data_IF_670341192917
#
_entry.id   IF_670341192917
#
_cell.length_a   1.000
_cell.length_b   1.000
_cell.length_c   1.000
_cell.angle_alpha   90.00
_cell.angle_beta   90.00
_cell.angle_gamma   90.00
#
_symmetry.space_group_name_H-M   'P 1'
#
loop_
_entity.id
_entity.type
_entity.pdbx_description
1 polymer ?
#
# COMPACT_ATOMS: atom_id res chain seq x y z
N UNK A 1 -31.72 -21.61 -18.82
CA UNK A 1 -31.14 -20.42 -17.84
C UNK A 1 -30.24 -20.90 -16.53
N UNK A 2 -29.98 -21.28 -16.48
CA UNK A 2 -29.43 -21.92 -15.48
C UNK A 2 -27.87 -22.10 -15.25
N UNK A 3 -26.92 -22.09 -16.06
CA UNK A 3 -25.52 -22.47 -15.96
C UNK A 3 -24.85 -21.29 -15.47
N UNK A 4 -25.66 -20.19 -15.47
CA UNK A 4 -24.94 -18.68 -15.42
C UNK A 4 -25.05 -18.25 -13.69
N UNK A 5 -25.88 -19.36 -13.35
CA UNK A 5 -25.84 -18.48 -11.60
C UNK A 5 -24.68 -19.39 -10.78
N UNK A 6 -24.03 -20.58 -11.82
CA UNK A 6 -23.25 -21.04 -11.18
C UNK A 6 -21.68 -20.62 -10.73
N UNK A 7 -20.99 -19.61 -11.68
CA UNK A 7 -20.20 -18.96 -11.94
C UNK A 7 -20.06 -17.89 -10.90
N UNK A 8 -20.89 -17.70 -10.39
CA UNK A 8 -21.40 -16.36 -9.36
C UNK A 8 -20.87 -16.78 -8.12
N UNK A 9 -21.46 -18.13 -7.66
CA UNK A 9 -20.28 -19.06 -6.21
C UNK A 9 -19.25 -18.82 -6.50
N UNK A 10 -18.40 -18.94 -7.69
CA UNK A 10 -17.28 -19.61 -7.35
C UNK A 10 -16.09 -18.40 -6.90
N UNK A 11 -16.62 -16.83 -7.32
CA UNK A 11 -15.72 -15.76 -7.35
C UNK A 11 -15.87 -15.41 -5.73
N UNK A 12 -16.07 -16.05 -4.92
CA UNK A 12 -15.85 -16.11 -3.16
C UNK A 12 -14.41 -16.52 -3.35
N UNK A 13 -13.63 -15.64 -3.97
CA UNK A 13 -12.08 -15.66 -3.56
C UNK A 13 -12.17 -14.66 -2.05
N UNK A 14 -11.60 -15.11 -0.94
CA UNK A 14 -11.43 -14.44 0.20
C UNK A 14 -10.51 -13.36 -0.42
N UNK A 15 -11.39 -12.11 -0.49
CA UNK A 15 -10.25 -10.95 -0.46
C UNK A 15 -10.44 -10.67 1.39
N UNK A 16 -9.42 -10.95 1.99
CA UNK A 16 -9.23 -10.71 3.45
C UNK A 16 -10.15 -9.17 3.53
N UNK A 17 -10.60 -8.39 4.62
CA UNK A 17 -11.10 -7.21 5.23
C UNK A 17 -9.55 -6.78 4.72
N UNK A 18 -9.62 -5.50 4.28
CA UNK A 18 -8.61 -4.47 4.10
C UNK A 18 -8.22 -4.40 5.48
N UNK A 19 -7.01 -4.68 5.80
CA UNK A 19 -6.67 -4.35 7.70
C UNK A 19 -6.65 -3.05 8.17
N UNK A 20 -7.98 -3.39 9.15
CA UNK A 20 -8.31 -2.13 9.62
C UNK A 20 -7.46 -0.64 9.69
N UNK A 21 -7.82 -0.09 8.79
CA UNK A 21 -6.95 1.20 8.41
C UNK A 21 -6.50 1.53 10.09
N UNK A 22 -4.55 1.99 10.06
CA UNK A 22 -4.51 1.78 11.15
C UNK A 22 -5.04 3.89 11.73
N UNK A 23 -5.06 3.59 13.02
CA UNK A 23 -5.67 4.94 13.71
C UNK A 23 -5.05 5.45 13.31
N UNK A 24 -5.44 7.03 12.76
CA UNK A 24 -4.41 8.31 11.96
C UNK A 24 -3.37 8.65 12.98
N UNK A 25 -2.37 8.30 12.52
CA UNK A 25 -1.20 8.57 13.13
C UNK A 25 -0.34 9.67 12.63
N UNK A 26 0.06 10.81 13.02
CA UNK A 26 0.77 11.32 12.97
C UNK A 26 2.16 11.21 12.26
N UNK A 27 1.73 10.79 10.93
CA UNK A 27 3.30 10.42 10.09
C UNK A 27 3.26 11.61 9.53
N UNK A 28 4.80 12.00 9.08
CA UNK A 28 5.14 12.91 8.00
C UNK A 28 4.48 11.83 6.13
N UNK A 29 4.43 12.96 5.70
CA UNK A 29 3.83 12.23 4.16
C UNK A 29 5.02 12.00 3.50
N UNK A 30 4.78 10.66 2.48
CA UNK A 30 5.51 10.45 2.13
C UNK A 30 6.01 11.15 1.31
N UNK A 31 7.52 11.27 0.62
CA UNK A 31 7.53 11.93 -0.63
C UNK A 31 7.25 10.87 -1.73
N UNK A 32 7.25 11.68 -2.95
CA UNK A 32 6.27 11.25 -4.37
C UNK A 32 7.42 11.41 -5.33
N UNK A 33 7.85 10.15 -5.82
CA UNK A 33 9.03 10.27 -6.99
C UNK A 33 8.34 10.79 -8.32
N UNK A 34 8.66 11.73 -9.01
CA UNK A 34 8.15 12.79 -9.87
C UNK A 34 8.23 11.54 -11.72
N UNK A 35 7.50 11.55 -12.41
CA UNK A 35 7.66 11.33 -13.10
C UNK A 35 9.37 11.26 -14.19
N UNK A 36 9.97 10.00 -14.82
CA UNK A 36 11.35 10.62 -15.13
C UNK A 36 12.40 10.89 -14.82
N UNK A 37 12.14 9.83 -13.22
CA UNK A 37 13.30 10.07 -11.91
C UNK A 37 14.13 8.84 -12.38
N UNK A 38 15.71 9.28 -12.16
CA UNK A 38 16.67 8.62 -12.67
C UNK A 38 17.06 7.78 -11.62
N UNK A 39 18.17 6.31 -11.76
CA UNK A 39 18.40 5.36 -10.93
C UNK A 39 18.60 5.98 -9.75
N UNK A 40 19.30 6.96 -9.81
CA UNK A 40 20.46 8.04 -8.46
C UNK A 40 18.70 8.24 -7.59
N UNK A 41 17.89 9.28 -8.27
CA UNK A 41 17.03 10.05 -7.59
C UNK A 41 15.66 8.55 -7.13
N UNK A 42 15.53 7.40 -7.98
CA UNK A 42 14.95 6.31 -7.24
C UNK A 42 15.55 5.37 -6.10
N UNK A 43 16.47 5.15 -5.99
CA UNK A 43 17.27 5.05 -4.60
C UNK A 43 17.60 5.69 -3.80
N UNK A 44 17.79 6.93 -3.84
CA UNK A 44 17.79 8.36 -2.97
C UNK A 44 16.03 8.27 -2.30
N UNK A 45 15.07 8.15 -3.17
CA UNK A 45 13.70 7.95 -2.56
C UNK A 45 13.33 6.68 -1.84
N UNK A 46 14.07 5.61 -2.46
CA UNK A 46 13.53 4.73 -1.80
C UNK A 46 14.42 4.47 -0.38
N UNK A 47 15.43 4.89 -0.08
CA UNK A 47 16.33 5.49 1.08
C UNK A 47 15.10 5.92 2.78
N UNK A 48 14.99 7.52 1.44
CA UNK A 48 14.43 8.33 2.55
C UNK A 48 13.01 7.99 2.97
N UNK A 49 12.67 7.43 1.30
CA UNK A 49 10.54 6.52 2.11
C UNK A 49 11.15 5.51 3.40
N UNK A 50 11.66 4.89 3.24
CA UNK A 50 12.23 3.87 4.41
C UNK A 50 12.60 4.56 5.81
N UNK A 51 13.42 5.15 5.70
CA UNK A 51 13.43 6.04 7.18
C UNK A 51 12.66 6.82 7.61
N UNK A 52 11.49 7.63 6.88
CA UNK A 52 10.15 8.11 7.47
C UNK A 52 9.34 6.82 7.79
N UNK A 53 9.55 5.71 6.95
CA UNK A 53 8.27 4.71 7.14
C UNK A 53 8.73 4.15 9.23
N UNK A 54 10.21 4.13 9.26
CA UNK A 54 10.61 3.52 10.20
C UNK A 54 10.72 4.67 11.06
N UNK A 55 10.91 5.79 11.25
CA UNK A 55 10.48 6.47 12.23
C UNK A 55 9.00 6.66 12.87
N UNK A 56 8.27 6.40 11.86
CA UNK A 56 6.57 6.55 12.11
C UNK A 56 5.88 5.22 12.28
N UNK A 57 7.06 3.77 12.21
CA UNK A 57 6.82 2.88 13.32
C UNK A 57 7.46 2.55 14.85
N UNK A 58 8.39 3.38 15.12
CA UNK A 58 8.64 3.46 16.05
C UNK A 58 8.37 4.69 16.80
N UNK A 59 7.36 5.13 16.73
CA UNK A 59 6.08 6.03 17.63
C UNK A 59 5.11 5.18 18.31
N UNK A 60 5.17 3.93 17.80
CA UNK A 60 4.23 2.76 18.68
C UNK A 60 4.58 1.70 19.77
#
# INVERSE_FOLDING_TARGET
MRATMICLLLVGCATPPPPAAPAPRDCPTLPTLKPGAGRADMLDHIRVTADLYARCAATI
#
